data_IF_644598393323
#
_entry.id   IF_644598393323
#
_cell.length_a   1.000
_cell.length_b   1.000
_cell.length_c   1.000
_cell.angle_alpha   90.00
_cell.angle_beta   90.00
_cell.angle_gamma   90.00
#
_symmetry.space_group_name_H-M   'P 1'
#
loop_
_entity.id
_entity.type
_entity.pdbx_description
1 polymer ?
#
# COMPACT_ATOMS: atom_id res chain seq x y z
N UNK A 1 -25.31 -5.59 1.12
CA UNK A 1 -24.18 -5.34 1.28
C UNK A 1 -23.37 -6.59 0.83
N UNK A 2 -22.60 -6.23 -0.25
CA UNK A 2 -21.63 -7.56 -0.53
C UNK A 2 -20.66 -8.01 0.20
N UNK A 3 -20.77 -8.55 0.86
CA UNK A 3 -19.92 -9.09 1.71
C UNK A 3 -18.70 -10.07 1.31
N UNK A 4 -19.23 -10.91 0.34
CA UNK A 4 -18.43 -11.48 -0.50
C UNK A 4 -17.41 -10.90 -1.44
N UNK A 5 -17.67 -9.89 -2.10
CA UNK A 5 -17.13 -9.06 -3.20
C UNK A 5 -15.54 -8.57 -2.10
N UNK A 6 -15.77 -7.57 -0.69
CA UNK A 6 -15.28 -7.21 -0.20
C UNK A 6 -13.70 -8.12 0.41
N UNK A 7 -14.21 -9.58 0.57
CA UNK A 7 -13.18 -10.53 1.18
C UNK A 7 -12.54 -11.32 0.08
N UNK A 8 -12.98 -11.42 -0.99
CA UNK A 8 -11.80 -11.56 -2.53
C UNK A 8 -11.23 -10.87 -3.00
N UNK A 9 -11.47 -8.85 -2.43
CA UNK A 9 -10.65 -7.60 -2.46
C UNK A 9 -9.45 -7.70 -1.37
N UNK A 10 -10.25 -8.41 -0.67
CA UNK A 10 -9.51 -8.15 0.54
C UNK A 10 -7.83 -9.40 0.64
N UNK A 11 -8.37 -10.40 0.06
CA UNK A 11 -7.75 -11.62 -0.29
C UNK A 11 -6.39 -11.53 -0.86
N UNK A 12 -7.07 -10.70 -2.15
CA UNK A 12 -6.47 -9.92 -3.20
C UNK A 12 -5.44 -9.16 -2.68
N UNK A 13 -5.44 -8.24 -2.19
CA UNK A 13 -4.72 -7.33 -1.59
C UNK A 13 -3.17 -8.07 -0.83
N UNK A 14 -3.69 -8.70 -0.06
CA UNK A 14 -2.38 -9.69 0.68
C UNK A 14 -1.46 -10.26 -0.52
N UNK A 15 -2.01 -11.34 -1.14
CA UNK A 15 -1.92 -11.92 -2.37
C UNK A 15 -0.52 -10.89 -3.45
N UNK A 16 -1.12 -9.92 -3.28
CA UNK A 16 -0.53 -8.90 -4.56
C UNK A 16 0.46 -7.69 -3.58
N UNK A 17 0.74 -7.96 -2.49
CA UNK A 17 1.33 -7.28 -1.96
C UNK A 17 2.64 -8.21 -1.48
N UNK A 18 2.83 -9.27 -1.54
CA UNK A 18 3.72 -10.12 -1.33
C UNK A 18 4.61 -9.84 -2.91
N UNK A 19 3.74 -9.33 -3.74
CA UNK A 19 4.74 -9.59 -5.13
C UNK A 19 5.14 -8.12 -5.05
N UNK A 20 5.14 -7.05 -4.37
CA UNK A 20 5.71 -5.25 -4.27
C UNK A 20 6.71 -5.83 -3.89
N UNK A 21 7.77 -5.45 -3.98
CA UNK A 21 9.41 -4.86 -4.24
C UNK A 21 9.65 -3.08 -3.70
N UNK A 22 10.64 -2.69 -3.31
CA UNK A 22 11.39 -1.46 -2.79
C UNK A 22 11.96 -1.28 -4.62
N UNK A 23 11.87 -0.02 -4.79
CA UNK A 23 12.10 0.43 -6.33
C UNK A 23 11.42 0.38 -7.25
N UNK A 24 9.80 -0.01 -6.96
CA UNK A 24 9.21 -0.48 -7.96
C UNK A 24 8.62 1.12 -7.80
N UNK A 25 8.35 1.58 -9.17
CA UNK A 25 7.27 3.03 -9.18
C UNK A 25 5.91 2.78 -9.08
N UNK A 26 5.86 4.19 -8.58
CA UNK A 26 3.90 3.97 -8.76
C UNK A 26 2.73 3.69 -9.77
N UNK A 27 3.58 3.74 -10.83
CA UNK A 27 2.46 2.68 -12.00
C UNK A 27 2.53 1.02 -11.70
N UNK A 28 3.93 0.58 -12.02
CA UNK A 28 3.97 -0.83 -11.38
C UNK A 28 2.89 -1.32 -10.48
N UNK A 29 3.04 -0.40 -8.67
CA UNK A 29 2.08 -1.01 -7.96
C UNK A 29 0.60 -1.02 -8.11
N UNK A 30 0.22 0.32 -9.23
CA UNK A 30 -0.85 0.23 -9.46
C UNK A 30 -1.70 -0.71 -10.26
N UNK A 31 -0.45 -1.07 -11.11
CA UNK A 31 -1.40 -2.59 -11.97
C UNK A 31 -0.95 -3.54 -11.41
N UNK A 32 0.13 -4.23 -10.02
CA UNK A 32 -0.34 -5.23 -9.45
C UNK A 32 -1.39 -5.11 -8.28
N UNK A 33 -1.58 -4.04 -7.68
CA UNK A 33 -2.87 -3.77 -6.35
C UNK A 33 -4.17 -3.17 -7.25
N UNK A 34 -3.93 -2.43 -8.17
CA UNK A 34 -5.10 -1.44 -8.52
C UNK A 34 -4.91 0.09 -8.23
N UNK A 35 -6.38 0.58 -7.79
CA UNK A 35 -6.11 2.03 -7.14
C UNK A 35 -6.18 1.66 -5.98
N UNK A 36 -4.98 2.67 -5.23
CA UNK A 36 -5.18 2.50 -3.97
C UNK A 36 -6.44 3.03 -3.36
N UNK A 37 -7.36 2.89 -2.23
CA UNK A 37 -8.42 3.36 -1.32
C UNK A 37 -8.53 4.96 -0.58
N UNK A 38 -7.25 4.71 -0.07
CA UNK A 38 -6.39 6.10 0.22
C UNK A 38 -5.51 6.27 -0.19
N UNK A 39 -4.88 7.75 -0.44
CA UNK A 39 -3.69 8.15 -0.81
C UNK A 39 -3.15 9.30 0.45
N UNK A 40 -2.13 9.59 0.94
CA UNK A 40 -1.59 10.36 2.00
C UNK A 40 -0.20 10.81 2.25
N UNK A 41 -0.26 12.07 2.16
CA UNK A 41 1.59 12.91 2.65
C UNK A 41 1.73 12.23 3.53
N UNK A 42 2.78 12.01 4.53
CA UNK A 42 2.93 12.18 5.87
C UNK A 42 4.59 12.00 6.16
N UNK A 43 5.03 12.83 7.22
CA UNK A 43 6.57 12.13 7.74
C UNK A 43 6.36 10.72 8.46
N UNK A 44 7.31 9.92 7.74
CA UNK A 44 7.46 8.46 8.33
C UNK A 44 8.69 7.96 8.70
N UNK A 45 8.84 7.15 9.55
CA UNK A 45 10.56 6.32 9.61
C UNK A 45 10.93 5.44 8.96
N UNK A 46 11.77 5.27 8.22
CA UNK A 46 11.95 4.75 7.46
C UNK A 46 13.56 4.82 7.77
N UNK A 47 14.11 3.15 8.34
CA UNK A 47 15.38 2.95 8.98
C UNK A 47 15.84 3.74 9.88
N UNK A 48 16.92 4.61 9.72
CA UNK A 48 16.89 5.57 11.14
C UNK A 48 16.84 6.94 10.40
N UNK A 49 16.01 7.39 9.31
CA UNK A 49 15.24 8.75 9.38
C UNK A 49 13.97 8.76 9.31
N UNK A 50 13.35 10.06 9.18
CA UNK A 50 12.01 10.34 8.96
C UNK A 50 12.28 11.10 8.19
N UNK A 51 11.32 10.22 6.67
CA UNK A 51 11.55 10.95 5.38
C UNK A 51 9.95 11.50 5.16
N UNK A 52 9.40 12.10 4.30
CA UNK A 52 8.06 13.18 3.72
C UNK A 52 7.82 12.02 2.74
N UNK A 53 6.39 11.06 2.66
CA UNK A 53 6.52 9.98 2.22
C UNK A 53 4.80 10.24 1.57
N UNK A 54 4.65 9.71 0.35
CA UNK A 54 3.07 9.20 -0.13
C UNK A 54 2.65 7.68 0.30
N UNK A 55 1.92 7.38 1.38
CA UNK A 55 1.27 6.44 1.82
C UNK A 55 -0.31 6.29 1.17
N UNK A 56 -0.06 4.95 -0.19
CA UNK A 56 -1.22 4.33 -0.18
C UNK A 56 -1.85 3.55 0.32
N UNK A 57 -2.50 2.95 0.95
CA UNK A 57 -3.52 2.32 1.61
C UNK A 57 -4.77 1.58 1.03
N UNK A 58 -4.85 0.76 1.32
CA UNK A 58 -5.40 -0.55 0.76
C UNK A 58 -6.05 -1.47 2.07
N UNK A 59 -7.26 -1.89 2.04
CA UNK A 59 -7.71 -3.01 3.21
C UNK A 59 -7.82 -3.96 2.77
N UNK A 60 -7.04 -4.98 3.77
CA UNK A 60 -7.16 -6.28 3.95
C UNK A 60 -8.57 -7.51 4.98
N UNK A 61 -9.23 -6.57 5.49
CA UNK A 61 -10.52 -7.13 6.28
C UNK A 61 -12.12 -6.38 6.19
N UNK A 62 -12.57 -6.45 6.83
CA UNK A 62 -13.57 -5.90 6.71
C UNK A 62 -14.10 -4.82 8.05
N UNK A 63 -13.30 -3.65 8.30
CA UNK A 63 -13.75 -3.08 9.35
C UNK A 63 -12.11 -2.83 10.47
N UNK A 64 -11.24 -3.60 9.93
CA UNK A 64 -9.61 -3.20 10.45
C UNK A 64 -9.07 -2.07 10.34
N UNK A 65 -8.36 -1.55 10.96
CA UNK A 65 -7.64 -0.53 11.31
C UNK A 65 -6.22 -1.34 10.40
N UNK A 66 -6.12 -2.72 10.18
CA UNK A 66 -4.89 -3.22 9.09
C UNK A 66 -5.18 -3.41 7.44
N UNK A 67 -4.26 -3.15 7.15
CA UNK A 67 -4.15 -3.11 5.81
C UNK A 67 -3.07 -3.05 5.34
N UNK A 68 -2.55 -2.97 4.02
CA UNK A 68 -1.76 -3.24 3.05
C UNK A 68 -1.09 -1.48 2.58
N UNK A 69 -0.65 -0.72 3.15
CA UNK A 69 0.38 0.28 3.46
C UNK A 69 1.42 0.03 2.29
N UNK A 70 1.97 1.35 1.53
CA UNK A 70 2.63 1.48 0.72
C UNK A 70 3.65 2.69 0.49
N UNK A 71 4.63 2.59 0.79
CA UNK A 71 5.22 4.03 1.05
C UNK A 71 5.98 4.13 -0.03
N UNK A 72 5.37 5.58 -0.52
CA UNK A 72 6.60 6.34 -1.77
C UNK A 72 7.66 7.15 -1.13
N UNK A 73 8.79 7.51 -2.08
CA UNK A 73 9.69 9.18 -1.96
C UNK A 73 8.60 9.42 -3.02
N UNK A 74 8.66 10.84 -2.17
CA UNK A 74 7.67 11.84 -2.93
C UNK A 74 8.86 12.41 -4.18
N UNK A 75 9.85 12.72 -4.17
CA UNK A 75 10.90 13.11 -5.16
C UNK A 75 11.06 11.83 -6.42
N UNK A 76 11.38 10.86 -6.26
CA UNK A 76 11.37 9.63 -6.94
C UNK A 76 10.14 8.80 -7.69
N UNK A 77 9.20 9.00 -6.66
CA UNK A 77 7.98 8.36 -6.98
C UNK A 77 8.20 6.70 -6.77
N UNK A 78 9.57 6.36 -6.18
CA UNK A 78 9.37 4.69 -6.14
C UNK A 78 9.34 3.96 -4.18
N UNK A 79 8.94 3.07 -5.01
CA UNK A 79 9.14 2.20 -3.54
C UNK A 79 9.98 2.50 -2.09
N UNK A 80 9.78 2.89 -1.24
CA UNK A 80 10.63 2.91 0.12
C UNK A 80 10.31 1.65 0.91
N UNK A 81 9.21 1.64 1.26
CA UNK A 81 8.55 0.87 2.30
C UNK A 81 6.98 -0.11 1.59
N UNK A 82 6.97 -1.44 2.39
CA UNK A 82 5.87 -1.74 1.94
C UNK A 82 5.43 -2.34 3.35
N UNK A 83 3.80 -2.41 3.88
CA UNK A 83 3.61 -3.41 5.44
C UNK A 83 2.64 -4.06 4.91
N UNK A 84 2.43 -5.20 4.67
CA UNK A 84 1.84 -5.89 4.36
C UNK A 84 0.88 -6.35 6.20
N UNK A 85 -0.23 -6.09 6.53
CA UNK A 85 -1.10 -6.39 7.74
C UNK A 85 -1.89 -6.30 7.65
#
# INVERSE_FOLDING_TARGET
MDYTRYEIKASENIANCQRLQLGMTVEEVIEIMGKPESTRKLKKSIGVNYIEVNKYHYSTTLGASTGVDIYFSLESELVLKVDCL
#
